data_IF_138378936112
#
_entry.id   IF_138378936112
#
_cell.length_a   1.000
_cell.length_b   1.000
_cell.length_c   1.000
_cell.angle_alpha   90.00
_cell.angle_beta   90.00
_cell.angle_gamma   90.00
#
_symmetry.space_group_name_H-M   'P 1'
#
loop_
_entity.id
_entity.type
_entity.pdbx_description
1 polymer ?
#
# COMPACT_ATOMS: atom_id res chain seq x y z
N UNK A 1 -1.63 -74.90 -41.59
CA UNK A 1 -1.93 -74.87 -39.55
C UNK A 1 -0.86 -74.32 -39.76
N UNK A 2 -0.95 -72.53 -38.95
CA UNK A 2 -0.05 -72.27 -38.38
C UNK A 2 -0.69 -71.45 -37.50
N UNK A 3 -0.01 -71.47 -36.23
CA UNK A 3 -1.09 -70.60 -34.88
C UNK A 3 -0.81 -68.66 -34.98
N UNK A 4 -2.16 -68.05 -35.32
CA UNK A 4 -1.94 -66.92 -34.54
C UNK A 4 -1.34 -66.10 -33.18
N UNK A 5 -0.21 -65.50 -33.16
CA UNK A 5 0.52 -65.17 -32.24
C UNK A 5 -0.05 -63.55 -31.83
N UNK A 6 -1.01 -63.58 -30.71
CA UNK A 6 -1.36 -61.86 -30.74
C UNK A 6 -0.40 -61.35 -29.98
N UNK A 7 0.19 -60.16 -30.58
CA UNK A 7 1.06 -59.56 -29.70
C UNK A 7 0.27 -58.59 -29.02
N UNK A 8 0.02 -58.27 -27.57
CA UNK A 8 -0.54 -57.32 -26.89
C UNK A 8 0.27 -56.35 -26.71
N UNK A 9 0.47 -55.32 -27.51
CA UNK A 9 1.07 -54.01 -26.92
C UNK A 9 0.79 -53.62 -25.43
N UNK A 10 1.45 -53.63 -24.79
CA UNK A 10 1.31 -53.15 -23.50
C UNK A 10 2.28 -51.61 -23.80
N UNK A 11 1.22 -50.92 -23.91
CA UNK A 11 1.35 -49.10 -23.81
C UNK A 11 1.54 -48.58 -22.13
N UNK A 12 2.57 -49.06 -21.95
CA UNK A 12 3.07 -48.57 -20.36
C UNK A 12 2.90 -47.51 -20.40
N UNK A 13 1.74 -46.52 -19.54
CA UNK A 13 2.28 -45.32 -18.94
C UNK A 13 3.28 -45.08 -18.37
N UNK A 14 4.26 -44.58 -19.11
CA UNK A 14 5.44 -43.74 -18.64
C UNK A 14 4.88 -42.93 -17.40
N UNK A 15 5.33 -43.09 -15.95
CA UNK A 15 5.17 -42.43 -15.15
C UNK A 15 6.03 -41.01 -15.13
N UNK A 16 5.69 -39.89 -15.82
CA UNK A 16 6.93 -38.66 -15.70
C UNK A 16 6.94 -38.93 -14.54
N UNK A 17 8.20 -38.68 -14.20
CA UNK A 17 8.83 -38.55 -12.48
C UNK A 17 7.89 -37.01 -12.21
N UNK A 18 7.58 -37.14 -11.17
CA UNK A 18 6.61 -36.29 -10.31
C UNK A 18 7.95 -34.78 -10.42
N UNK A 19 7.27 -33.92 -10.67
CA UNK A 19 8.24 -32.28 -11.23
C UNK A 19 8.88 -32.41 -9.06
N UNK A 20 10.53 -32.18 -9.44
CA UNK A 20 10.94 -32.22 -8.16
C UNK A 20 10.90 -30.68 -8.21
N UNK A 21 10.15 -30.16 -6.85
CA UNK A 21 10.41 -28.75 -6.78
C UNK A 21 12.03 -28.55 -6.51
N UNK A 22 12.47 -27.31 -6.87
CA UNK A 22 13.68 -26.98 -6.91
C UNK A 22 14.06 -26.64 -5.30
N UNK A 23 15.30 -26.95 -4.74
CA UNK A 23 15.26 -26.45 -3.10
C UNK A 23 15.59 -25.11 -3.16
N UNK A 24 15.75 -23.99 -4.14
CA UNK A 24 15.98 -23.40 -4.34
C UNK A 24 14.57 -22.01 -4.02
N UNK A 25 13.64 -23.00 -4.88
CA UNK A 25 12.10 -22.04 -4.80
C UNK A 25 11.56 -21.46 -3.25
N UNK A 26 11.23 -20.40 -3.20
CA UNK A 26 10.32 -19.76 -2.60
C UNK A 26 9.34 -19.39 -2.42
N UNK A 27 8.30 -19.53 -1.94
CA UNK A 27 6.55 -19.51 -1.85
C UNK A 27 6.62 -17.87 -1.79
N UNK A 28 5.94 -17.22 -2.91
CA UNK A 28 5.49 -15.85 -2.27
C UNK A 28 6.63 -15.03 -2.49
N UNK A 29 7.82 -15.21 -2.86
CA UNK A 29 9.15 -14.47 -3.27
C UNK A 29 9.89 -13.95 -2.76
N UNK A 30 9.29 -14.52 -1.04
CA UNK A 30 9.84 -13.75 0.39
C UNK A 30 11.41 -13.60 -0.27
N UNK A 31 12.44 -12.60 0.25
CA UNK A 31 13.83 -12.70 -0.08
C UNK A 31 14.19 -12.47 -0.95
N UNK A 32 13.59 -13.17 -2.19
CA UNK A 32 13.75 -13.06 -3.76
C UNK A 32 13.96 -11.67 -3.97
N UNK A 33 15.04 -11.46 -4.49
CA UNK A 33 15.88 -9.80 -5.08
C UNK A 33 15.09 -9.81 -6.60
N UNK A 34 13.75 -9.55 -6.75
CA UNK A 34 13.30 -8.78 -8.31
C UNK A 34 13.82 -7.91 -8.83
N UNK A 35 14.41 -7.06 -8.23
CA UNK A 35 14.67 -5.28 -8.66
C UNK A 35 15.83 -4.60 -8.06
N UNK A 36 16.79 -4.06 -8.70
CA UNK A 36 17.64 -3.04 -8.12
C UNK A 36 16.66 -1.68 -7.72
N UNK A 37 16.96 -0.55 -7.09
CA UNK A 37 16.32 0.75 -6.64
C UNK A 37 17.32 1.31 -6.53
N UNK A 38 16.73 2.86 -6.84
CA UNK A 38 17.85 4.69 -6.18
C UNK A 38 16.39 4.87 -5.70
N UNK A 39 14.99 4.16 -5.32
CA UNK A 39 14.12 4.86 -4.60
C UNK A 39 14.38 5.63 -3.40
N UNK A 40 14.15 3.95 -2.77
CA UNK A 40 14.36 4.23 -0.84
C UNK A 40 15.37 2.67 -0.43
N UNK A 41 15.91 3.45 0.70
CA UNK A 41 16.43 2.35 1.50
C UNK A 41 15.69 2.04 2.54
N UNK A 42 15.06 1.05 3.01
CA UNK A 42 14.87 0.61 4.71
C UNK A 42 16.18 -0.11 4.99
N UNK A 43 16.49 0.43 5.94
CA UNK A 43 17.77 -0.04 6.67
C UNK A 43 16.78 -0.94 7.83
N UNK A 44 17.33 -2.15 7.03
CA UNK A 44 16.75 -2.99 8.28
C UNK A 44 17.53 -3.56 9.82
N UNK A 45 18.78 -3.30 10.06
CA UNK A 45 19.53 -2.83 10.99
C UNK A 45 19.12 -2.37 11.84
N UNK A 46 19.86 -0.99 11.08
CA UNK A 46 20.03 0.61 11.57
C UNK A 46 18.78 0.89 11.86
N UNK A 47 17.67 0.55 11.83
CA UNK A 47 16.14 1.36 11.47
C UNK A 47 15.81 2.72 11.24
N UNK A 48 16.64 2.66 9.95
CA UNK A 48 16.15 3.83 9.23
C UNK A 48 15.15 3.40 7.89
N UNK A 49 14.66 5.09 7.48
CA UNK A 49 14.33 4.62 5.79
C UNK A 49 15.11 6.35 5.12
N UNK A 50 15.43 6.15 4.27
CA UNK A 50 15.79 7.09 3.10
C UNK A 50 15.30 7.10 1.85
N UNK A 51 14.76 8.26 0.67
CA UNK A 51 13.99 8.57 0.24
C UNK A 51 15.53 9.31 -0.79
N UNK A 52 16.10 8.32 -1.77
CA UNK A 52 17.12 9.34 -2.86
C UNK A 52 18.23 9.59 -1.35
N UNK A 53 18.56 8.87 -0.18
CA UNK A 53 19.42 9.17 0.69
C UNK A 53 19.45 10.19 1.73
N UNK A 54 17.83 10.48 1.71
CA UNK A 54 17.72 11.95 2.84
C UNK A 54 16.50 10.67 3.59
N UNK A 55 16.96 11.10 4.97
CA UNK A 55 16.30 10.46 5.51
C UNK A 55 14.58 11.00 6.22
N UNK A 56 13.74 10.27 6.48
CA UNK A 56 12.45 10.57 6.26
C UNK A 56 12.35 11.38 8.27
N UNK A 57 13.13 11.34 8.98
CA UNK A 57 13.35 12.07 9.73
C UNK A 57 13.84 13.43 9.67
N UNK A 58 14.91 13.51 8.77
CA UNK A 58 14.71 14.94 8.51
C UNK A 58 14.00 15.61 8.17
N UNK A 59 13.59 14.79 7.04
CA UNK A 59 12.13 15.42 5.79
C UNK A 59 10.89 16.03 6.70
N UNK A 60 10.46 15.31 7.53
CA UNK A 60 9.22 15.62 8.66
C UNK A 60 9.91 16.93 9.76
N UNK A 61 10.59 16.73 9.91
CA UNK A 61 11.49 17.90 11.23
C UNK A 61 11.56 18.77 10.41
N UNK A 62 12.30 18.65 9.77
CA UNK A 62 12.19 20.36 8.50
C UNK A 62 11.26 20.81 8.13
N UNK A 63 9.82 20.07 7.88
CA UNK A 63 8.52 20.33 7.36
C UNK A 63 8.62 20.22 6.10
N UNK A 64 9.30 19.17 5.40
CA UNK A 64 9.21 19.31 3.64
C UNK A 64 7.87 18.64 3.56
N UNK A 65 7.08 19.29 2.69
CA UNK A 65 5.63 18.94 2.16
C UNK A 65 6.02 17.91 1.61
N UNK A 66 4.67 17.14 1.49
CA UNK A 66 4.81 15.48 0.73
C UNK A 66 4.77 15.86 -0.84
N UNK A 67 4.22 17.04 -1.41
CA UNK A 67 4.48 17.76 -2.87
C UNK A 67 5.84 17.37 -3.42
N UNK A 68 6.56 17.66 -2.43
CA UNK A 68 8.45 18.07 -1.99
C UNK A 68 8.94 16.80 -2.77
N UNK A 69 8.40 15.89 -1.13
CA UNK A 69 8.51 14.45 -1.00
C UNK A 69 8.08 13.89 -2.46
N UNK A 70 7.28 14.00 -2.94
CA UNK A 70 6.49 13.36 -4.60
C UNK A 70 7.83 13.68 -5.34
N UNK A 71 8.23 15.31 -5.46
CA UNK A 71 9.38 15.31 -6.48
C UNK A 71 10.62 14.15 -6.06
N UNK A 72 10.97 14.74 -4.92
CA UNK A 72 12.08 14.21 -4.37
C UNK A 72 12.14 12.53 -4.97
N UNK A 73 11.40 11.48 -4.28
CA UNK A 73 11.23 10.53 -4.83
C UNK A 73 11.29 9.99 -6.52
N UNK A 74 10.59 11.11 -7.26
CA UNK A 74 10.12 10.87 -8.58
C UNK A 74 11.34 11.62 -9.72
N UNK A 75 11.44 12.48 -9.62
CA UNK A 75 12.61 13.14 -9.60
C UNK A 75 14.06 13.12 -9.46
N UNK A 76 14.20 12.79 -8.08
CA UNK A 76 15.37 12.63 -7.49
C UNK A 76 16.28 14.49 -6.91
N UNK A 77 14.82 15.28 -6.76
CA UNK A 77 15.29 16.44 -6.31
C UNK A 77 14.03 17.13 -6.03
N UNK A 78 14.12 18.28 -5.57
CA UNK A 78 12.72 19.07 -4.79
C UNK A 78 12.64 20.10 -6.21
N UNK A 79 12.84 20.03 -7.56
CA UNK A 79 12.30 20.89 -8.43
C UNK A 79 11.21 21.11 -8.44
N UNK A 80 10.69 20.07 -8.89
CA UNK A 80 9.02 20.16 -9.79
C UNK A 80 7.86 19.20 -8.78
N UNK A 81 7.20 19.82 -7.98
CA UNK A 81 6.59 19.30 -6.99
C UNK A 81 5.32 18.85 -7.79
N UNK A 82 4.27 18.67 -6.92
CA UNK A 82 2.76 18.11 -7.71
C UNK A 82 2.00 19.47 -7.73
N UNK A 83 1.92 18.98 -9.25
CA UNK A 83 0.52 20.16 -9.60
C UNK A 83 -1.04 20.15 -8.82
N UNK A 84 -1.52 21.53 -8.54
CA UNK A 84 -2.83 21.98 -7.83
C UNK A 84 -3.68 20.11 -8.88
N UNK A 85 -4.50 19.56 -8.06
CA UNK A 85 -5.41 18.91 -9.02
C UNK A 85 -6.93 20.11 -9.74
N UNK A 86 -6.66 19.49 -10.72
CA UNK A 86 -7.72 19.92 -12.01
C UNK A 86 -9.36 20.11 -11.09
N UNK A 87 -10.13 21.07 -10.86
CA UNK A 87 -11.83 20.41 -10.63
C UNK A 87 -12.33 19.62 -11.59
N UNK A 88 -11.93 18.15 -11.18
CA UNK A 88 -12.72 17.18 -11.94
C UNK A 88 -13.35 16.05 -11.15
N UNK A 89 -14.69 16.36 -11.35
CA UNK A 89 -15.68 15.84 -10.46
C UNK A 89 -15.18 13.91 -10.20
N UNK A 90 -15.07 13.31 -8.94
CA UNK A 90 -15.34 11.71 -8.97
C UNK A 90 -16.63 11.31 -10.11
N UNK A 91 -16.27 10.17 -10.52
CA UNK A 91 -17.09 10.01 -11.36
C UNK A 91 -18.01 8.96 -10.87
N UNK A 92 -17.87 8.51 -10.00
CA UNK A 92 -18.48 7.03 -9.21
C UNK A 92 -18.33 6.94 -7.70
N UNK A 93 -19.85 7.75 -7.33
CA UNK A 93 -19.87 7.24 -5.49
C UNK A 93 -20.45 5.99 -5.24
N UNK A 94 -19.83 4.95 -4.63
CA UNK A 94 -20.54 3.51 -4.46
C UNK A 94 -20.71 3.89 -2.60
N UNK A 95 -19.77 4.50 -1.77
CA UNK A 95 -20.12 5.00 -0.50
C UNK A 95 -18.81 4.56 -0.17
N UNK A 96 -17.78 2.79 -1.21
CA UNK A 96 -16.46 2.84 -0.57
C UNK A 96 -15.23 3.38 -1.18
N UNK A 97 -14.66 3.93 -0.23
CA UNK A 97 -13.53 5.24 -0.55
C UNK A 97 -12.45 4.44 -1.79
N UNK A 98 -12.57 3.20 -1.69
CA UNK A 98 -11.24 2.55 -2.32
C UNK A 98 -12.03 2.56 -3.56
N UNK A 99 -13.24 1.49 -3.46
CA UNK A 99 -13.85 1.34 -4.80
C UNK A 99 -14.26 2.85 -5.69
N UNK A 100 -14.28 3.76 -5.23
CA UNK A 100 -14.58 5.07 -5.87
C UNK A 100 -13.33 5.44 -6.49
N UNK A 101 -12.22 5.92 -5.47
CA UNK A 101 -11.12 6.34 -6.55
C UNK A 101 -10.08 5.21 -7.35
N UNK A 102 -10.28 4.03 -7.04
CA UNK A 102 -9.81 2.87 -7.75
C UNK A 102 -10.78 3.12 -9.28
N UNK A 103 -11.30 2.94 -9.20
CA UNK A 103 -12.35 3.43 -10.58
C UNK A 103 -12.50 4.42 -11.49
N UNK A 104 -12.26 6.03 -10.64
CA UNK A 104 -12.13 7.05 -10.63
C UNK A 104 -10.52 7.02 -11.51
N UNK A 105 -9.68 6.31 -10.82
CA UNK A 105 -8.80 6.82 -11.50
C UNK A 105 -8.46 6.18 -12.93
N UNK A 106 -8.32 4.26 -13.00
CA UNK A 106 -9.02 3.70 -14.32
C UNK A 106 -10.07 4.49 -14.97
N UNK A 107 -10.63 5.66 -15.09
CA UNK A 107 -11.48 6.06 -16.42
C UNK A 107 -10.30 7.56 -16.61
N UNK A 108 -9.77 8.36 -16.16
CA UNK A 108 -8.72 8.63 -16.32
C UNK A 108 -8.08 8.68 -17.84
N UNK A 109 -7.81 7.57 -17.98
CA UNK A 109 -6.96 7.05 -19.16
C UNK A 109 -7.80 7.16 -20.19
N UNK A 110 -9.20 6.74 -20.99
CA UNK A 110 -10.08 7.21 -22.19
C UNK A 110 -10.04 8.36 -21.76
N UNK A 111 -10.57 9.23 -20.61
CA UNK A 111 -10.85 10.69 -20.66
C UNK A 111 -10.03 11.55 -20.73
N UNK A 112 -8.33 11.15 -20.51
CA UNK A 112 -7.71 12.01 -20.40
C UNK A 112 -6.58 11.86 -22.11
N UNK A 113 -7.02 10.92 -22.35
CA UNK A 113 -6.31 10.35 -23.58
C UNK A 113 -4.65 9.57 -22.97
N UNK A 114 -4.74 9.26 -22.18
CA UNK A 114 -3.53 8.53 -21.87
C UNK A 114 -3.33 7.30 -22.84
N UNK A 115 -1.70 7.35 -23.04
CA UNK A 115 -1.40 6.30 -23.88
C UNK A 115 -0.49 5.59 -23.24
N UNK A 116 -0.37 4.14 -23.92
CA UNK A 116 0.63 3.24 -23.30
C UNK A 116 1.79 3.91 -22.57
N UNK A 117 2.32 3.52 -21.57
CA UNK A 117 4.10 3.57 -21.04
C UNK A 117 5.06 3.22 -21.97
N UNK A 118 4.81 2.40 -23.36
CA UNK A 118 5.63 1.75 -24.31
C UNK A 118 5.63 2.71 -25.37
N UNK A 119 4.48 3.97 -25.74
CA UNK A 119 4.48 5.06 -26.23
C UNK A 119 4.22 5.96 -25.89
N UNK A 120 4.98 6.30 -24.94
CA UNK A 120 4.61 7.84 -24.07
C UNK A 120 6.26 7.91 -23.82
N UNK A 121 6.56 9.29 -23.93
CA UNK A 121 7.94 9.41 -23.64
C UNK A 121 7.95 10.05 -21.81
N UNK A 122 9.44 9.91 -21.72
CA UNK A 122 9.78 10.11 -19.94
C UNK A 122 9.13 11.70 -19.32
N UNK A 123 9.16 12.71 -19.90
CA UNK A 123 8.82 13.97 -19.46
C UNK A 123 7.18 13.19 -19.56
N UNK A 124 6.47 13.41 -20.40
CA UNK A 124 5.00 12.92 -20.61
C UNK A 124 4.43 11.99 -19.29
N UNK A 125 5.39 10.71 -19.38
CA UNK A 125 5.03 10.01 -18.70
C UNK A 125 4.91 10.43 -16.92
N UNK A 126 6.01 11.04 -16.44
CA UNK A 126 5.91 11.67 -15.36
C UNK A 126 4.87 12.98 -14.90
N UNK A 127 4.66 13.78 -15.91
CA UNK A 127 3.46 14.56 -15.71
C UNK A 127 2.00 14.23 -15.92
N UNK A 128 1.73 13.11 -16.73
CA UNK A 128 0.54 11.71 -16.13
C UNK A 128 0.62 11.59 -14.86
N UNK A 129 1.63 11.00 -14.67
CA UNK A 129 1.79 10.40 -13.16
C UNK A 129 1.26 11.46 -11.99
N UNK A 130 1.86 12.91 -12.07
CA UNK A 130 1.84 13.90 -11.00
C UNK A 130 0.40 14.00 -10.95
N UNK A 131 -0.03 13.96 -12.21
CA UNK A 131 -1.46 14.51 -12.45
C UNK A 131 -2.84 13.93 -11.83
N UNK A 132 -1.89 12.02 -12.15
CA UNK A 132 -2.95 11.36 -11.84
C UNK A 132 -2.70 11.17 -9.77
N UNK A 133 -1.75 11.05 -9.61
CA UNK A 133 -1.41 11.29 -7.84
C UNK A 133 -1.77 12.40 -7.33
N UNK A 134 -2.65 14.02 -7.78
CA UNK A 134 -3.31 14.54 -7.09
C UNK A 134 -4.81 14.56 -7.55
N UNK A 135 -5.12 13.93 -8.52
CA UNK A 135 -6.48 13.47 -8.69
C UNK A 135 -6.63 12.15 -8.17
N UNK A 136 -5.87 11.41 -7.56
CA UNK A 136 -6.35 10.36 -6.69
C UNK A 136 -6.54 10.94 -5.07
N UNK A 137 -5.87 12.08 -4.60
CA UNK A 137 -5.94 13.03 -3.61
C UNK A 137 -7.60 12.91 -3.40
N UNK A 138 -7.69 14.23 -4.39
CA UNK A 138 -8.96 14.71 -4.95
C UNK A 138 -10.11 13.67 -4.72
N UNK A 139 -9.75 12.60 -5.27
CA UNK A 139 -11.16 11.01 -5.44
C UNK A 139 -11.06 11.02 -4.14
N UNK A 140 -10.13 11.02 -3.21
CA UNK A 140 -10.13 10.49 -1.23
C UNK A 140 -10.93 11.50 -1.04
N UNK A 141 -10.47 12.81 -0.85
CA UNK A 141 -11.38 13.71 -0.32
C UNK A 141 -12.85 14.17 -0.96
N UNK A 142 -12.93 14.11 -2.32
CA UNK A 142 -14.23 13.66 -2.70
C UNK A 142 -15.23 12.78 -2.17
N UNK A 143 -14.50 11.31 -2.32
CA UNK A 143 -15.72 10.43 -1.66
C UNK A 143 -15.72 10.62 -0.40
N UNK A 144 -14.53 10.64 0.62
CA UNK A 144 -14.68 10.72 1.70
C UNK A 144 -15.58 11.83 2.35
N UNK A 145 -16.05 13.01 1.41
CA UNK A 145 -16.85 14.26 1.86
C UNK A 145 -18.20 13.64 1.76
N UNK A 146 -18.36 12.70 0.83
CA UNK A 146 -19.53 12.17 0.67
C UNK A 146 -20.65 12.99 -0.64
N UNK A 147 -21.50 12.51 -0.90
CA UNK A 147 -22.55 13.27 -1.58
C UNK A 147 -23.60 14.36 -1.09
N UNK A 148 -24.09 13.65 0.23
CA UNK A 148 -24.66 14.68 1.04
C UNK A 148 -24.06 16.24 1.48
N UNK A 149 -22.87 16.70 1.23
CA UNK A 149 -21.97 17.72 1.51
C UNK A 149 -22.00 18.63 0.46
N UNK A 150 -22.07 19.58 -0.15
CA UNK A 150 -21.94 20.40 -0.53
C UNK A 150 -20.35 20.37 -0.78
N UNK A 151 -19.83 20.41 -2.29
CA UNK A 151 -18.64 20.24 -2.21
C UNK A 151 -17.76 21.45 -2.25
N UNK A 152 -17.08 21.62 -1.82
CA UNK A 152 -16.02 23.17 -1.62
C UNK A 152 -15.64 23.73 -2.74
N UNK A 153 -15.98 25.10 -2.98
CA UNK A 153 -15.54 25.65 -3.80
C UNK A 153 -14.19 25.86 -4.38
N UNK A 154 -13.99 25.40 -5.97
CA UNK A 154 -12.69 25.20 -6.37
C UNK A 154 -11.50 26.65 -5.50
N UNK A 155 -12.11 27.70 -5.95
CA UNK A 155 -11.65 29.27 -5.59
C UNK A 155 -10.80 28.83 -3.98
N UNK A 156 -11.69 28.36 -3.14
CA UNK A 156 -10.86 28.41 -1.53
C UNK A 156 -9.59 27.12 -2.04
N UNK A 157 -9.76 26.38 -2.22
CA UNK A 157 -9.07 25.18 -2.29
C UNK A 157 -7.85 25.52 -3.05
N UNK A 158 -8.24 26.33 -4.08
CA UNK A 158 -7.01 27.05 -4.88
C UNK A 158 -5.95 28.21 -3.97
N UNK A 159 -6.71 28.58 -3.28
CA UNK A 159 -5.95 29.95 -2.03
C UNK A 159 -5.17 28.92 -1.07
N UNK A 160 -5.44 27.46 -0.93
CA UNK A 160 -4.35 26.61 -0.10
C UNK A 160 -3.12 26.55 -0.59
N UNK A 161 -2.15 26.81 0.35
CA UNK A 161 -0.21 26.64 -0.22
C UNK A 161 -0.19 25.43 -0.39
N UNK A 162 -0.30 24.18 -0.01
CA UNK A 162 0.44 22.81 0.04
C UNK A 162 -1.27 21.99 -0.87
N UNK A 163 -0.51 20.83 -1.38
CA UNK A 163 -1.35 19.96 -1.68
C UNK A 163 -2.11 19.07 -0.29
N UNK A 164 -1.81 18.80 0.64
CA UNK A 164 -2.34 18.64 1.61
C UNK A 164 -3.38 19.74 2.39
N UNK A 165 -2.86 20.89 2.29
CA UNK A 165 -3.92 21.48 2.91
C UNK A 165 -5.30 21.66 1.72
N UNK A 166 -4.63 21.48 0.31
CA UNK A 166 -5.82 21.69 -0.43
C UNK A 166 -6.76 20.21 -0.64
N UNK A 167 -6.34 19.40 0.11
CA UNK A 167 -7.18 17.69 0.33
C UNK A 167 -7.94 18.23 1.17
N UNK A 168 -7.03 18.43 2.31
CA UNK A 168 -8.09 18.17 4.04
C UNK A 168 -8.90 19.94 3.44
N UNK A 169 -8.84 20.65 2.90
CA UNK A 169 -9.77 21.83 2.82
C UNK A 169 -10.68 21.05 1.45
N UNK A 170 -10.71 20.18 0.68
CA UNK A 170 -11.82 19.76 -0.62
C UNK A 170 -12.39 18.49 0.63
N UNK A 171 -12.10 17.84 1.83
CA UNK A 171 -12.62 17.09 2.35
C UNK A 171 -13.41 17.76 3.45
N UNK A 172 -12.63 18.59 4.49
CA UNK A 172 -13.56 19.00 5.40
C UNK A 172 -14.31 20.51 5.21
N UNK A 173 -13.61 21.21 4.41
CA UNK A 173 -14.26 22.36 4.39
C UNK A 173 -12.91 23.65 5.01
N UNK A 174 -13.19 23.56 6.13
CA UNK A 174 -11.96 24.56 7.47
C UNK A 174 -11.60 23.43 8.00
N UNK A 175 -10.72 22.60 7.91
CA UNK A 175 -9.71 22.26 8.35
C UNK A 175 -8.69 22.87 9.56
N UNK A 176 -8.75 22.59 10.37
CA UNK A 176 -7.58 22.82 11.82
C UNK A 176 -6.14 22.45 11.00
N UNK A 177 -4.97 23.90 11.02
CA UNK A 177 -3.70 23.61 10.99
C UNK A 177 -3.04 22.25 11.15
N UNK A 178 -3.02 22.19 12.42
CA UNK A 178 -2.47 21.06 12.91
C UNK A 178 -2.98 19.35 12.18
N UNK A 179 -4.00 19.52 11.64
CA UNK A 179 -4.73 18.22 11.10
C UNK A 179 -4.21 18.33 9.75
N UNK A 180 -3.96 19.43 8.96
CA UNK A 180 -3.46 19.42 8.06
C UNK A 180 -1.43 19.08 8.08
N UNK A 181 -1.25 19.29 8.87
CA UNK A 181 0.44 19.31 9.37
C UNK A 181 0.89 17.92 9.95
N UNK A 182 -0.02 17.12 10.20
CA UNK A 182 -0.31 15.44 11.23
C UNK A 182 -0.48 14.78 9.37
N UNK A 183 -1.31 15.07 8.87
CA UNK A 183 -1.78 14.51 7.36
C UNK A 183 -0.51 14.29 6.34
N UNK A 184 0.23 15.73 6.95
CA UNK A 184 1.45 15.81 5.88
C UNK A 184 2.97 15.08 6.18
N UNK A 185 2.49 14.89 7.46
CA UNK A 185 3.89 14.33 8.12
C UNK A 185 3.10 12.91 7.79
N UNK A 186 2.37 12.28 8.14
CA UNK A 186 2.28 11.07 7.50
C UNK A 186 2.22 10.40 6.15
N UNK A 187 1.19 11.69 5.28
CA UNK A 187 2.23 10.97 4.21
C UNK A 187 3.73 10.97 3.33
N UNK A 188 4.60 11.88 3.90
CA UNK A 188 5.98 11.74 4.05
C UNK A 188 6.09 10.29 4.37
N UNK A 189 5.79 10.19 5.94
CA UNK A 189 6.31 9.32 6.42
C UNK A 189 5.93 7.51 5.52
N UNK A 190 4.47 7.70 4.69
CA UNK A 190 3.63 6.70 4.37
C UNK A 190 4.45 6.33 3.23
N UNK A 191 5.18 7.30 1.99
CA UNK A 191 5.19 7.81 0.89
C UNK A 191 5.78 6.54 -0.08
N UNK A 192 6.65 5.86 0.13
CA UNK A 192 7.40 4.83 0.14
C UNK A 192 8.28 4.02 1.18
N UNK A 193 8.15 2.78 1.20
CA UNK A 193 8.85 1.68 1.62
C UNK A 193 9.10 0.50 1.06
N UNK A 194 9.76 0.61 -0.11
CA UNK A 194 10.66 -0.55 -0.69
C UNK A 194 9.49 -1.54 -1.11
N UNK A 195 9.85 -3.08 -2.06
CA UNK A 195 8.91 -3.72 -2.40
C UNK A 195 8.00 -4.35 -1.55
N UNK A 196 6.96 -3.53 -1.33
CA UNK A 196 5.88 -4.26 -1.20
C UNK A 196 4.57 -4.66 -1.82
N UNK A 197 3.64 -5.12 -1.76
CA UNK A 197 2.73 -5.79 -2.81
C UNK A 197 1.85 -4.94 -3.54
N UNK A 198 1.73 -3.58 -3.08
CA UNK A 198 0.88 -2.88 -3.81
C UNK A 198 2.11 -2.30 -4.88
N UNK A 199 3.27 -1.75 -4.63
CA UNK A 199 4.38 -1.31 -5.45
C UNK A 199 4.85 -2.87 -6.10
N UNK A 200 4.77 -3.75 -5.65
CA UNK A 200 5.64 -4.76 -6.73
C UNK A 200 3.78 -4.93 -7.79
N UNK A 201 3.00 -4.32 -8.12
CA UNK A 201 1.77 -4.52 -8.54
C UNK A 201 2.09 -3.34 -9.57
N UNK A 202 2.46 -2.39 -9.15
CA UNK A 202 2.35 -0.95 -9.97
C UNK A 202 3.49 -1.23 -11.17
N UNK A 203 5.05 -2.25 -10.90
CA UNK A 203 6.01 -2.49 -11.03
C UNK A 203 5.71 -3.27 -12.51
N UNK A 204 4.49 -4.33 -12.25
CA UNK A 204 4.42 -5.65 -13.29
C UNK A 204 3.72 -5.14 -14.19
N UNK A 205 2.56 -4.03 -13.63
CA UNK A 205 1.38 -3.57 -14.68
C UNK A 205 1.98 -2.66 -15.23
N UNK A 206 3.31 -1.65 -15.12
CA UNK A 206 3.91 -0.58 -15.61
C UNK A 206 5.01 -1.68 -16.73
N UNK A 207 5.09 -2.61 -16.50
CA UNK A 207 6.32 -3.44 -17.20
C UNK A 207 5.96 -4.28 -18.23
N UNK A 208 4.04 -4.19 -18.42
CA UNK A 208 3.26 -4.58 -19.51
C UNK A 208 3.53 -3.48 -20.21
N UNK A 209 3.95 -2.40 -20.21
CA UNK A 209 3.88 -0.84 -21.01
C UNK A 209 2.53 -0.46 -21.10
N UNK A 210 1.29 -0.79 -20.04
CA UNK A 210 -0.03 -0.24 -19.61
C UNK A 210 0.17 0.91 -19.08
N UNK A 211 -0.51 2.34 -19.49
CA UNK A 211 -0.84 3.66 -19.22
C UNK A 211 -0.58 3.86 -17.35
N UNK A 212 -0.74 4.95 -17.23
CA UNK A 212 -0.26 5.17 -15.65
C UNK A 212 -1.67 4.92 -15.33
N UNK A 213 -2.59 5.20 -15.55
CA UNK A 213 -3.93 5.20 -14.51
C UNK A 213 -4.36 3.72 -14.43
N UNK A 214 -3.90 3.01 -15.56
CA UNK A 214 -3.61 1.39 -15.24
C UNK A 214 -3.08 1.09 -13.64
N UNK A 215 -1.66 1.57 -13.92
CA UNK A 215 -0.97 1.15 -13.09
C UNK A 215 -0.86 1.76 -11.51
N UNK A 216 -1.45 2.78 -11.65
CA UNK A 216 -2.17 3.61 -9.86
C UNK A 216 -3.05 2.53 -9.54
N UNK A 217 -4.30 2.44 -10.86
CA UNK A 217 -5.58 2.02 -10.07
C UNK A 217 -5.22 0.66 -9.96
N UNK A 218 -4.41 -0.36 -10.80
CA UNK A 218 -4.22 -1.63 -9.97
C UNK A 218 -2.97 -1.67 -8.80
N UNK A 219 -2.51 -0.57 -8.27
CA UNK A 219 -1.86 -0.68 -7.13
C UNK A 219 -2.56 -0.32 -5.95
N UNK A 220 -3.61 0.02 -6.20
CA UNK A 220 -4.50 0.59 -5.15
C UNK A 220 -5.92 -1.17 -4.66
N UNK A 221 -5.71 -1.50 -5.83
CA UNK A 221 -6.45 -2.49 -5.79
C UNK A 221 -5.53 -3.71 -4.70
N UNK A 222 -4.17 -4.17 -5.20
CA UNK A 222 -3.27 -4.62 -4.14
C UNK A 222 -3.33 -4.11 -2.94
N UNK A 223 -3.34 -2.30 -2.52
CA UNK A 223 -3.19 -1.66 -1.28
C UNK A 223 -4.30 -2.27 -0.25
N UNK A 224 -5.69 -2.36 -1.23
CA UNK A 224 -7.32 -3.04 -0.25
C UNK A 224 -6.62 -4.25 0.54
N UNK A 225 -6.05 -4.80 0.17
CA UNK A 225 -6.10 -6.21 0.48
C UNK A 225 -5.63 -6.05 2.34
N UNK A 226 -6.63 -7.15 3.55
CA UNK A 226 -6.70 -7.14 4.65
C UNK A 226 -4.93 -7.28 4.74
N UNK A 227 -3.93 -7.62 4.38
CA UNK A 227 -2.74 -8.17 4.71
C UNK A 227 -1.85 -7.13 4.33
N UNK A 228 -2.11 -6.44 3.78
CA UNK A 228 -1.28 -4.99 3.21
C UNK A 228 -2.11 -3.37 3.99
N UNK A 229 -3.30 -2.89 3.11
CA UNK A 229 -2.97 -1.36 3.88
C UNK A 229 -4.35 -0.95 5.24
N UNK A 230 -4.88 -2.39 5.68
CA UNK A 230 -6.31 -2.35 6.46
C UNK A 230 -5.70 -1.76 8.35
N UNK A 231 -4.39 -1.79 8.41
CA UNK A 231 -3.60 -2.15 9.97
C UNK A 231 -4.17 -1.24 11.25
N UNK A 232 -3.98 0.29 10.53
CA UNK A 232 -4.11 1.15 11.18
C UNK A 232 -5.68 1.61 12.22
N UNK A 233 -6.81 1.39 11.22
CA UNK A 233 -7.92 1.05 11.81
C UNK A 233 -8.23 0.29 13.43
N UNK A 234 -7.34 -0.70 12.93
CA UNK A 234 -7.75 -2.11 13.93
C UNK A 234 -6.81 -1.67 15.59
N UNK A 235 -5.84 -0.66 15.73
CA UNK A 235 -5.42 0.03 16.84
C UNK A 235 -6.66 0.95 17.78
N UNK A 236 -7.19 1.29 16.99
CA UNK A 236 -8.31 2.65 17.80
C UNK A 236 -8.94 1.81 18.62
N UNK A 237 -9.59 0.20 18.63
CA UNK A 237 -10.12 -0.06 19.87
C UNK A 237 -9.55 -0.47 20.88
N UNK A 238 -8.23 -0.72 20.78
CA UNK A 238 -7.47 -0.80 21.81
C UNK A 238 -7.04 0.52 22.99
N UNK A 239 -6.73 1.17 22.15
CA UNK A 239 -6.70 3.03 22.57
C UNK A 239 -7.78 3.41 23.71
N UNK A 240 -8.90 3.05 22.76
CA UNK A 240 -10.50 3.33 23.38
C UNK A 240 -10.75 2.29 24.73
N UNK A 241 -10.14 1.39 24.87
CA UNK A 241 -10.03 0.10 25.65
C UNK A 241 -9.46 0.99 27.19
N UNK A 242 -8.31 1.60 26.31
CA UNK A 242 -7.70 1.65 27.62
C UNK A 242 -7.73 2.94 28.43
N UNK A 243 -8.80 4.15 27.11
CA UNK A 243 -9.50 5.08 27.57
C UNK A 243 -10.49 4.93 29.01
N UNK A 244 -10.99 4.00 28.62
CA UNK A 244 -12.59 3.29 29.22
C UNK A 244 -11.60 2.73 30.80
N UNK A 245 -10.80 2.03 30.88
CA UNK A 245 -10.09 1.01 31.91
C UNK A 245 -9.37 2.23 32.86
N UNK A 246 -8.80 3.17 31.84
CA UNK A 246 -7.33 3.44 32.65
C UNK A 246 -6.31 2.86 33.57
N UNK A 247 -5.96 1.56 32.66
CA UNK A 247 -4.90 0.20 32.84
C UNK A 247 -4.53 -0.62 31.68
N UNK A 248 -3.57 0.55 30.96
CA UNK A 248 -3.39 -0.44 29.74
C UNK A 248 -2.71 -1.54 29.89
N UNK A 249 -2.01 -1.75 30.80
CA UNK A 249 -1.40 -3.59 31.02
C UNK A 249 -2.64 -4.46 31.36
N UNK A 250 -3.62 -4.03 31.92
CA UNK A 250 -4.54 -5.07 31.92
C UNK A 250 -5.30 -5.21 30.63
N UNK A 251 -5.20 -4.22 29.69
CA UNK A 251 -5.91 -4.42 28.35
C UNK A 251 -5.15 -5.13 27.96
N UNK A 252 -3.61 -4.90 27.46
CA UNK A 252 -2.43 -5.62 26.92
C UNK A 252 -2.56 -6.96 27.11
N UNK A 253 -2.82 -7.72 28.48
CA UNK A 253 -2.53 -8.69 29.17
C UNK A 253 -4.13 -9.51 28.75
N UNK A 254 -5.30 -8.89 28.97
CA UNK A 254 -6.41 -9.20 28.45
C UNK A 254 -6.36 -9.81 26.81
N UNK A 255 -6.04 -9.24 26.12
CA UNK A 255 -6.43 -9.18 24.09
C UNK A 255 -4.85 -10.52 24.31
N UNK A 256 -3.98 -10.53 24.94
CA UNK A 256 -2.57 -11.67 24.62
C UNK A 256 -3.09 -12.70 25.23
N UNK A 257 -4.13 -12.97 26.83
CA UNK A 257 -4.88 -14.26 27.22
C UNK A 257 -5.60 -14.75 26.39
N UNK A 258 -6.39 -13.73 25.85
CA UNK A 258 -7.25 -14.48 24.49
C UNK A 258 -6.34 -15.04 23.50
N UNK A 259 -5.47 -15.20 23.16
CA UNK A 259 -4.51 -15.78 21.83
C UNK A 259 -4.68 -14.24 20.45
N UNK A 260 -5.45 -13.23 20.89
CA UNK A 260 -5.47 -12.54 20.00
C UNK A 260 -4.04 -11.92 19.83
N UNK A 261 -4.19 -11.12 18.68
CA UNK A 261 -2.72 -10.45 18.10
C UNK A 261 -2.80 -9.25 18.97
N UNK A 262 -2.05 -8.03 19.11
CA UNK A 262 -1.94 -6.97 19.15
C UNK A 262 -1.47 -6.17 18.07
N UNK A 263 -2.31 -5.64 17.91
CA UNK A 263 -2.09 -4.44 16.24
C UNK A 263 -0.95 -3.07 16.36
N UNK A 264 -0.24 -3.13 15.75
CA UNK A 264 0.89 -2.12 15.01
C UNK A 264 1.66 -2.63 15.94
N UNK A 265 2.76 -4.02 16.05
CA UNK A 265 3.11 -4.49 16.55
C UNK A 265 3.97 -5.61 15.85
N UNK A 266 5.57 -5.98 15.42
CA UNK A 266 5.94 -6.56 14.75
C UNK A 266 6.26 -6.22 13.35
N UNK A 267 6.95 -6.29 12.70
CA UNK A 267 7.60 -5.95 11.31
C UNK A 267 8.44 -7.02 10.66
N UNK A 268 8.05 -7.19 9.70
CA UNK A 268 8.78 -8.27 8.42
C UNK A 268 9.96 -7.56 7.94
N UNK A 269 10.07 -6.01 8.03
CA UNK A 269 11.51 -5.35 7.32
C UNK A 269 12.32 -5.21 8.53
N UNK A 270 11.95 -4.80 9.51
CA UNK A 270 12.52 -4.09 10.38
C UNK A 270 13.11 -4.84 11.69
N UNK A 271 14.17 -4.94 12.25
CA UNK A 271 14.83 -5.97 13.44
C UNK A 271 14.69 -5.01 14.92
N UNK A 272 15.01 -3.94 14.39
CA UNK A 272 14.48 -2.44 15.73
C UNK A 272 13.36 -1.88 15.78
N UNK A 273 13.26 -0.84 16.00
CA UNK A 273 11.68 -0.02 15.80
C UNK A 273 11.90 0.41 14.66
N UNK A 274 10.52 0.67 14.14
CA UNK A 274 10.36 0.98 12.57
C UNK A 274 10.51 2.68 13.08
N UNK A 275 10.97 3.35 12.07
CA UNK A 275 11.31 4.87 12.21
C UNK A 275 10.17 5.25 11.86
N UNK A 276 8.93 4.86 11.30
CA UNK A 276 7.77 5.39 10.85
C UNK A 276 7.35 5.52 12.22
N UNK A 277 7.28 4.81 12.65
CA UNK A 277 6.42 4.46 14.05
C UNK A 277 7.29 5.97 14.85
N UNK A 278 8.36 5.89 15.25
CA UNK A 278 9.13 7.19 15.89
C UNK A 278 9.16 8.35 15.14
N UNK A 279 8.41 8.55 14.19
CA UNK A 279 8.55 10.03 13.46
C UNK A 279 7.11 10.23 13.39
N UNK A 280 6.40 9.59 13.54
CA UNK A 280 4.69 9.60 13.72
C UNK A 280 4.44 10.13 15.33
N UNK A 281 4.98 9.40 16.10
CA UNK A 281 5.15 9.38 17.85
C UNK A 281 5.57 10.77 18.12
N UNK A 282 6.84 11.11 17.75
CA UNK A 282 7.60 12.86 18.00
C UNK A 282 6.45 13.77 17.38
N UNK A 283 5.83 13.59 16.16
CA UNK A 283 4.87 14.46 15.74
C UNK A 283 3.56 14.48 16.35
N UNK A 284 3.38 13.50 16.78
CA UNK A 284 1.68 13.19 17.40
C UNK A 284 2.15 14.58 18.66
N UNK A 285 3.61 14.04 19.90
CA UNK A 285 3.37 14.71 21.16
C UNK A 285 3.47 16.51 20.84
N UNK A 286 4.31 16.85 19.59
CA UNK A 286 4.53 18.09 18.89
C UNK A 286 3.44 18.63 18.75
N UNK A 287 2.61 18.07 18.02
CA UNK A 287 1.12 18.66 17.80
C UNK A 287 0.01 18.48 18.75
N UNK A 288 0.32 17.88 20.05
CA UNK A 288 -0.73 17.49 21.03
C UNK A 288 -1.81 17.24 20.69
N UNK A 289 -1.76 15.85 20.38
CA UNK A 289 -2.84 15.27 20.10
C UNK A 289 -3.57 14.29 21.51
N UNK A 290 -4.55 14.59 21.45
CA UNK A 290 -5.40 14.21 22.61
C UNK A 290 -5.09 12.86 23.07
N UNK A 291 -5.05 11.76 22.92
CA UNK A 291 -4.61 10.53 22.97
C UNK A 291 -3.17 9.89 22.87
N UNK A 292 -2.51 11.00 22.42
CA UNK A 292 -0.91 10.80 22.70
C UNK A 292 -0.44 10.25 23.57
N UNK A 293 -1.09 10.62 25.12
CA UNK A 293 -0.75 10.06 26.94
C UNK A 293 -1.14 8.33 26.52
N UNK A 294 -2.63 8.47 26.49
CA UNK A 294 -3.32 6.75 26.50
C UNK A 294 -2.17 5.90 25.34
N UNK A 295 -2.05 6.53 24.37
CA UNK A 295 -1.14 5.39 22.99
C UNK A 295 -0.11 5.09 23.60
N UNK A 296 0.97 6.20 24.20
CA UNK A 296 1.95 5.74 24.96
C UNK A 296 2.10 5.03 25.99
N UNK A 297 1.57 5.13 26.43
CA UNK A 297 1.18 3.78 27.98
C UNK A 297 0.74 2.53 27.19
N UNK A 298 -0.20 2.74 25.75
CA UNK A 298 -0.66 1.09 26.03
C UNK A 298 1.08 0.77 25.06
N UNK A 299 1.65 1.43 24.39
CA UNK A 299 2.61 1.32 23.76
C UNK A 299 3.92 0.69 24.65
N UNK A 300 3.91 1.33 25.92
CA UNK A 300 5.01 0.94 26.59
C UNK A 300 4.91 -0.74 27.42
N UNK A 301 3.09 -0.53 28.05
CA UNK A 301 2.52 -1.79 28.30
C UNK A 301 2.25 -3.16 27.03
N UNK A 302 2.49 -2.86 26.01
CA UNK A 302 2.25 -3.95 24.88
C UNK A 302 3.62 -3.77 24.58
N UNK A 303 4.91 -3.25 24.73
CA UNK A 303 6.42 -3.86 24.52
C UNK A 303 7.07 -4.15 26.00
N UNK A 304 6.33 -4.29 26.75
CA UNK A 304 6.77 -4.60 28.14
C UNK A 304 6.39 -6.50 28.10
N UNK A 305 4.83 -6.45 28.17
CA UNK A 305 4.53 -7.73 28.00
C UNK A 305 4.86 -8.80 26.76
N UNK A 306 5.30 -8.47 25.78
CA UNK A 306 5.58 -8.53 24.76
C UNK A 306 6.92 -9.38 24.82
N UNK A 307 7.90 -8.32 25.39
CA UNK A 307 9.14 -8.99 25.92
C UNK A 307 9.43 -10.14 26.89
N UNK A 308 8.22 -10.07 28.21
CA UNK A 308 8.25 -10.83 28.95
C UNK A 308 7.50 -12.01 27.99
N UNK A 309 6.81 -12.27 27.32
CA UNK A 309 6.22 -13.45 26.66
C UNK A 309 6.90 -14.01 25.74
N UNK A 310 7.91 -13.32 25.01
CA UNK A 310 8.36 -13.92 24.00
C UNK A 310 9.95 -13.00 23.95
N UNK A 311 10.88 -13.26 24.79
CA UNK A 311 12.41 -13.03 25.14
C UNK A 311 13.20 -13.08 23.72
N UNK A 312 12.16 -14.29 23.26
CA UNK A 312 13.57 -14.78 21.80
C UNK A 312 12.92 -13.96 20.34
N UNK A 313 12.15 -12.97 20.64
CA UNK A 313 11.82 -12.33 19.35
C UNK A 313 12.21 -10.26 20.03
N UNK A 314 12.73 -9.64 18.94
CA UNK A 314 12.75 -8.62 19.05
C UNK A 314 11.54 -8.12 18.59
N UNK A 315 10.15 -7.76 19.22
CA UNK A 315 8.99 -7.12 18.75
C UNK A 315 8.93 -5.97 18.91
N UNK A 316 8.92 -4.69 18.22
CA UNK A 316 8.71 -3.40 18.59
C UNK A 316 7.54 -3.29 17.37
N UNK A 317 7.34 -1.51 17.72
CA UNK A 317 6.11 -0.76 17.15
C UNK A 317 6.32 -0.44 16.15
N UNK A 318 5.41 -0.89 15.34
CA UNK A 318 5.61 -0.48 13.28
C UNK A 318 3.97 0.63 13.54
N UNK A 319 4.25 1.63 11.85
CA UNK A 319 3.95 2.24 11.80
C UNK A 319 2.53 2.53 11.95
N UNK A 320 1.77 1.44 12.03
CA UNK A 320 0.19 1.02 11.92
C UNK A 320 -0.15 1.72 13.43
N UNK A 321 0.08 2.02 14.11
CA UNK A 321 -0.07 2.11 15.92
C UNK A 321 0.10 3.68 15.67
N UNK A 322 1.16 4.10 15.49
CA UNK A 322 0.87 5.83 15.60
C UNK A 322 0.16 6.54 14.64
N UNK A 323 0.53 5.90 13.30
CA UNK A 323 -0.32 6.34 12.53
C UNK A 323 -1.90 6.21 12.71
N UNK A 324 -2.80 5.19 13.42
CA UNK A 324 -3.87 5.49 13.87
C UNK A 324 -4.21 6.77 14.41
N UNK A 325 -3.00 6.82 15.06
CA UNK A 325 -2.99 8.19 16.67
C UNK A 325 -3.44 9.25 15.94
N UNK A 326 -2.22 9.45 14.48
CA UNK A 326 -2.16 10.92 13.67
C UNK A 326 -3.39 10.79 12.96
N UNK A 327 -3.77 9.55 12.40
CA UNK A 327 -5.01 10.09 11.77
C UNK A 327 -6.06 9.81 12.14
N UNK A 328 -6.65 9.60 13.64
CA UNK A 328 -7.73 9.77 14.46
C UNK A 328 -7.67 11.22 15.09
N UNK A 329 -6.57 11.74 15.47
CA UNK A 329 -6.33 13.35 15.37
C UNK A 329 -6.31 14.25 14.52
N UNK A 330 -6.63 13.71 13.11
CA UNK A 330 -6.91 14.64 11.98
C UNK A 330 -8.40 13.98 12.01
N UNK A 331 -9.12 13.46 12.45
CA UNK A 331 -10.50 13.53 12.68
C UNK A 331 -10.60 11.92 11.26
N UNK A 332 -10.10 11.33 10.76
CA UNK A 332 -9.97 10.67 9.64
C UNK A 332 -11.01 9.39 10.01
N UNK A 333 -11.98 9.56 9.39
CA UNK A 333 -12.63 7.64 9.98
C UNK A 333 -12.29 6.44 9.72
N UNK A 334 -12.60 5.64 10.46
CA UNK A 334 -11.94 4.13 10.64
C UNK A 334 -11.84 3.56 8.92
N UNK A 335 -12.94 3.43 7.97
CA UNK A 335 -13.04 3.58 6.64
C UNK A 335 -12.15 4.31 5.93
N UNK A 336 -11.68 5.29 6.48
CA UNK A 336 -11.27 6.05 5.19
C UNK A 336 -9.53 6.09 5.29
N UNK A 337 -9.29 5.56 6.77
CA UNK A 337 -7.55 5.33 6.92
C UNK A 337 -7.12 4.41 5.74
N UNK A 338 -7.56 3.67 4.76
CA UNK A 338 -6.77 3.06 4.10
C UNK A 338 -6.47 3.50 2.73
N UNK A 339 -7.61 4.95 2.63
CA UNK A 339 -7.19 5.54 1.15
C UNK A 339 -6.56 6.55 1.23
N UNK A 340 -6.27 6.52 2.89
CA UNK A 340 -5.13 7.94 3.46
C UNK A 340 -3.56 7.46 3.11
N UNK A 341 -3.89 6.29 3.43
CA UNK A 341 -2.44 5.21 3.04
C UNK A 341 -2.10 5.32 1.70
N UNK A 342 -3.36 5.59 0.92
CA UNK A 342 -3.31 5.64 -0.97
C UNK A 342 -2.68 6.71 -1.33
N UNK A 343 -3.30 8.11 -0.82
CA UNK A 343 -2.51 9.43 -1.02
C UNK A 343 -0.81 9.57 -0.71
N UNK A 344 -0.43 8.85 0.60
CA UNK A 344 0.98 9.03 0.80
C UNK A 344 1.77 8.19 -0.18
N UNK A 345 1.33 6.57 -0.34
CA UNK A 345 1.79 5.84 -1.18
C UNK A 345 1.60 5.93 -2.80
N UNK A 346 0.99 7.22 -3.31
CA UNK A 346 0.99 7.35 -4.77
C UNK A 346 2.90 7.83 -5.19
N UNK A 347 3.49 8.83 -4.26
CA UNK A 347 4.64 9.39 -4.02
C UNK A 347 5.64 7.90 -4.95
N UNK A 348 5.32 6.69 -4.19
CA UNK A 348 6.42 5.54 -3.64
C UNK A 348 6.27 4.88 -5.21
N UNK A 349 4.85 4.49 -5.45
CA UNK A 349 4.30 3.91 -6.64
C UNK A 349 4.41 4.73 -8.20
N UNK A 350 4.14 5.92 -8.29
CA UNK A 350 4.95 6.74 -9.51
C UNK A 350 6.51 7.05 -9.77
N UNK A 351 7.13 6.79 -8.63
CA UNK A 351 8.46 6.57 -8.72
C UNK A 351 8.99 5.08 -9.24
N UNK A 352 8.63 4.12 -9.07
CA UNK A 352 8.63 3.18 -8.94
C UNK A 352 8.20 2.77 -10.32
N UNK A 353 6.46 3.14 -10.80
CA UNK A 353 6.52 3.27 -12.24
C UNK A 353 6.89 4.03 -13.46
N UNK A 354 8.16 4.60 -13.21
CA UNK A 354 8.53 5.84 -13.97
C UNK A 354 10.23 4.68 -13.99
N UNK A 355 10.73 4.46 -12.83
CA UNK A 355 11.88 3.75 -12.98
C UNK A 355 11.33 2.38 -13.60
N UNK A 356 10.16 1.33 -13.56
CA UNK A 356 10.12 0.38 -14.25
C UNK A 356 9.83 0.91 -15.81
N UNK A 357 9.24 1.32 -16.67
CA UNK A 357 9.86 1.98 -17.55
C UNK A 357 11.10 2.04 -18.45
N UNK A 358 11.45 3.03 -17.31
CA UNK A 358 13.40 3.18 -17.73
C UNK A 358 14.18 1.56 -17.65
N UNK A 359 13.89 1.07 -16.96
CA UNK A 359 14.05 -0.61 -17.44
C UNK A 359 13.92 -1.30 -18.63
N UNK A 360 12.71 -0.82 -19.01
CA UNK A 360 11.62 -1.77 -20.18
C UNK A 360 11.78 -2.80 -20.24
N UNK A 361 12.00 -3.98 -19.26
CA UNK A 361 12.01 -5.60 -19.22
C UNK A 361 10.59 -5.68 -18.46
N UNK A 362 9.71 -6.40 -19.27
CA UNK A 362 8.64 -7.26 -18.75
C UNK A 362 8.83 -8.13 -17.34
N UNK A 363 8.15 -7.81 -16.37
CA UNK A 363 8.21 -8.51 -14.92
C UNK A 363 7.40 -10.43 -15.43
N UNK A 364 7.80 -10.99 -15.43
CA UNK A 364 7.73 -12.77 -15.99
C UNK A 364 8.14 -13.73 -15.15
N UNK A 365 7.84 -13.77 -13.94
CA UNK A 365 8.20 -15.15 -13.29
C UNK A 365 7.84 -16.40 -14.20
N UNK A 366 8.56 -17.42 -13.18
CA UNK A 366 8.13 -18.74 -14.07
C UNK A 366 7.43 -19.89 -13.34
N UNK A 367 6.53 -20.55 -13.55
CA UNK A 367 5.69 -21.46 -12.58
C UNK A 367 6.22 -22.92 -12.16
N UNK A 368 6.35 -23.94 -11.61
CA UNK A 368 6.69 -25.18 -12.04
C UNK A 368 5.22 -25.76 -11.61
N UNK A 369 4.74 -26.37 -12.92
CA UNK A 369 3.65 -27.22 -12.77
C UNK A 369 3.67 -28.56 -11.90
N UNK A 370 2.53 -28.53 -10.74
CA UNK A 370 2.23 -29.63 -10.04
C UNK A 370 1.41 -30.80 -10.13
N UNK A 371 0.34 -30.19 -11.52
CA UNK A 371 -0.74 -30.68 -11.70
C UNK A 371 -0.70 -32.34 -12.29
N UNK A 372 -2.16 -32.78 -12.61
CA UNK A 372 -1.93 -34.43 -13.20
C UNK A 372 -1.17 -34.23 -14.51
N UNK A 373 -0.93 -35.30 -15.15
CA UNK A 373 0.07 -35.75 -16.39
C UNK A 373 -1.20 -35.38 -17.60
N UNK A 374 -0.67 -35.26 -18.23
CA UNK A 374 -1.54 -35.53 -19.98
C UNK A 374 -2.55 -36.50 -19.87
N UNK A 375 -4.27 -35.41 -20.23
CA UNK A 375 -5.47 -36.87 -19.68
C UNK A 375 -6.55 -36.43 -21.14
N UNK A 376 -7.01 -37.55 -20.82
CA UNK A 376 -8.19 -37.33 -22.50
C UNK A 376 -8.87 -36.52 -21.65
N UNK A 377 -10.16 -35.93 -22.45
CA UNK A 377 -11.21 -35.20 -21.95
C UNK A 377 -12.26 -35.96 -21.35
N UNK A 378 -12.32 -37.39 -21.84
CA UNK A 378 -12.94 -38.20 -21.24
C UNK A 378 -13.02 -38.60 -20.12
N UNK A 379 -11.58 -38.71 -19.57
CA UNK A 379 -11.21 -39.25 -18.23
C UNK A 379 -11.91 -37.98 -17.15
N UNK A 380 -11.90 -36.79 -17.25
CA UNK A 380 -12.47 -35.77 -16.43
C UNK A 380 -13.74 -36.02 -16.13
N UNK A 381 -13.96 -36.11 -14.65
CA UNK A 381 -15.19 -36.67 -14.27
C UNK A 381 -16.27 -34.89 -14.65
N UNK A 382 -17.69 -35.60 -15.25
CA UNK A 382 -18.43 -34.78 -15.64
C UNK A 382 -18.50 -34.45 -17.55
N UNK A 383 -17.75 -35.29 -17.74
CA UNK A 383 -17.16 -35.09 -19.26
C UNK A 383 -18.72 -35.25 -19.90
N UNK A 384 -19.42 -36.20 -19.74
CA UNK A 384 -20.97 -36.86 -20.22
C UNK A 384 -22.06 -35.66 -20.31
N UNK A 385 -21.62 -34.44 -19.32
CA UNK A 385 -22.73 -33.18 -19.49
C UNK A 385 -22.21 -32.23 -20.56
N UNK A 386 -20.63 -32.20 -20.64
CA UNK A 386 -19.94 -31.35 -22.06
C UNK A 386 -21.09 -31.94 -23.42
N UNK A 387 -21.22 -33.27 -23.52
CA UNK A 387 -21.63 -33.88 -25.10
C UNK A 387 -23.05 -33.54 -24.56
N UNK A 388 -23.78 -33.71 -23.61
CA UNK A 388 -25.54 -33.39 -23.73
C UNK A 388 -25.48 -31.92 -23.92
N UNK A 389 -24.86 -30.81 -23.51
CA UNK A 389 -24.84 -29.55 -23.72
C UNK A 389 -24.57 -29.23 -25.31
N UNK A 390 -23.78 -29.76 -26.56
CA UNK A 390 -24.06 -29.35 -27.34
C UNK A 390 -24.85 -29.68 -28.57
#
# INVERSE_FOLDING_TARGET
>A
MLPAGSIGRNLGCKNRPMTVVPPDFVPGLEGVVAFTTKIAEPDKDGGALRYRGVDIEDLVNQRVHFGDVWALLVDGDFGRGLPPAEPFPLPIHTGDVRVDVQAGLAMLAPIWGYKPLLDTNEPTARDQLARASVMALSYVAQSGRGIYQPAVPQRIIDQCPTITARFMTRWQGEPDPRHIEAIDAYWVTAAEHGMNASTFTARVIASTGADVAACLSGAIGAMSGPLHGGAPARVLPMIEEVERTGDARKVVKGILDRGEKLMGFGHRVYRAEDPRARVLRATAERLKAPRHEVAAALEQAALAELRERRPDRAIETNVEFWAAVILDFAGVPANMMPAMFTCGRTAGWCAHILEQKRLGKLVRPSAIYVGPGPRKPESIPGWDRVLTSA
#
